data_IF_564721983048
#
_entry.id   IF_564721983048
#
_cell.length_a   1.000
_cell.length_b   1.000
_cell.length_c   1.000
_cell.angle_alpha   90.00
_cell.angle_beta   90.00
_cell.angle_gamma   90.00
#
_symmetry.space_group_name_H-M   'P 1'
#
loop_
_entity.id
_entity.type
_entity.pdbx_description
1 polymer ?
#
# COMPACT_ATOMS: atom_id res chain seq x y z
N UNK A 1 -9.76 -11.64 -9.78
CA UNK A 1 -10.99 -11.15 -9.37
C UNK A 1 -11.40 -10.30 -10.38
N UNK A 2 -12.77 -10.47 -11.51
CA UNK A 2 -12.72 -9.31 -12.51
C UNK A 2 -13.90 -8.77 -11.88
N UNK A 3 -13.71 -7.42 -12.13
CA UNK A 3 -14.53 -6.25 -11.83
C UNK A 3 -14.11 -5.20 -12.85
N UNK A 4 -15.45 -5.48 -13.64
CA UNK A 4 -15.48 -4.51 -14.65
C UNK A 4 -14.84 -4.78 -16.01
N UNK A 5 -13.93 -3.09 -15.96
CA UNK A 5 -12.67 -3.21 -16.55
C UNK A 5 -11.61 -3.80 -16.15
N UNK A 6 -11.35 -4.23 -14.71
CA UNK A 6 -10.37 -4.28 -13.48
C UNK A 6 -10.95 -5.81 -14.12
N UNK A 7 -9.08 -6.32 -13.86
CA UNK A 7 -8.67 -7.65 -12.85
C UNK A 7 -7.68 -7.56 -12.03
N UNK A 8 -8.27 -7.93 -10.90
CA UNK A 8 -7.71 -8.01 -9.47
C UNK A 8 -6.96 -8.97 -9.67
N UNK A 9 -5.71 -8.95 -9.00
CA UNK A 9 -5.32 -9.92 -7.99
C UNK A 9 -4.98 -9.34 -6.75
N UNK A 10 -5.60 -10.21 -5.76
CA UNK A 10 -5.48 -9.82 -4.64
C UNK A 10 -4.75 -10.69 -3.46
N UNK A 11 -3.39 -9.34 -3.21
CA UNK A 11 -2.35 -10.48 -2.94
C UNK A 11 -2.85 -10.40 -1.15
N UNK A 12 -2.78 -9.36 -0.44
CA UNK A 12 -3.34 -8.99 1.00
C UNK A 12 -4.77 -8.36 1.47
N UNK A 13 -5.10 -8.55 2.58
CA UNK A 13 -6.64 -8.05 2.77
C UNK A 13 -7.56 -8.76 1.99
N UNK A 14 -8.93 -7.93 1.96
CA UNK A 14 -9.89 -7.91 1.94
C UNK A 14 -10.26 -6.99 0.55
N UNK A 15 -10.76 -7.28 -0.67
CA UNK A 15 -11.66 -6.72 -1.19
C UNK A 15 -13.26 -6.80 -1.88
N UNK A 16 -13.81 -6.79 -1.70
CA UNK A 16 -15.59 -7.11 -1.68
C UNK A 16 -15.91 -8.43 -0.81
N UNK A 17 -16.26 -9.15 -1.42
CA UNK A 17 -16.37 -10.33 -0.98
C UNK A 17 -15.36 -11.40 -0.40
N UNK A 18 -13.86 -11.33 -0.93
CA UNK A 18 -12.67 -11.82 -1.21
C UNK A 18 -12.20 -11.35 -0.30
N UNK A 19 -11.12 -12.72 0.67
CA UNK A 19 -10.23 -12.62 1.39
C UNK A 19 -9.11 -13.10 0.61
N UNK A 20 -7.70 -12.14 0.64
CA UNK A 20 -6.20 -12.36 0.18
C UNK A 20 -5.73 -13.48 0.99
N UNK A 21 -4.98 -14.20 -0.14
CA UNK A 21 -4.08 -15.34 0.85
C UNK A 21 -3.22 -15.04 2.22
N UNK A 22 -2.82 -13.56 2.76
CA UNK A 22 -2.33 -12.85 3.67
C UNK A 22 -3.52 -11.86 4.30
N UNK A 23 -3.45 -12.16 4.88
CA UNK A 23 -4.53 -11.31 6.36
C UNK A 23 -4.16 -11.42 7.51
N UNK A 24 -5.29 -11.31 8.47
CA UNK A 24 -5.09 -10.36 9.76
C UNK A 24 -3.62 -9.65 10.18
N UNK A 25 -3.19 -9.15 9.74
CA UNK A 25 -2.11 -8.07 10.03
C UNK A 25 -2.79 -7.12 10.79
N UNK A 26 -1.94 -6.60 11.76
CA UNK A 26 -2.50 -5.50 12.65
C UNK A 26 -2.42 -3.82 11.54
N UNK A 27 -1.76 -3.82 10.75
CA UNK A 27 -1.59 -2.37 9.97
C UNK A 27 -3.31 -3.09 9.19
N UNK A 28 -4.00 -4.02 8.68
CA UNK A 28 -5.12 -4.14 8.17
C UNK A 28 -4.68 -3.76 6.80
N UNK A 29 -3.54 -4.94 6.42
CA UNK A 29 -3.01 -4.40 4.85
C UNK A 29 -4.48 -5.03 4.22
N UNK A 30 -4.05 -4.10 2.68
CA UNK A 30 -4.91 -4.76 1.70
C UNK A 30 -4.08 -3.79 0.49
N UNK A 31 -3.61 -5.27 -0.41
CA UNK A 31 -2.56 -5.21 -1.68
C UNK A 31 -3.15 -6.17 -2.76
N UNK A 32 -3.30 -4.94 -3.63
CA UNK A 32 -3.47 -5.87 -5.13
C UNK A 32 -2.88 -4.95 -6.52
N UNK A 33 -2.61 -6.08 -7.00
CA UNK A 33 -1.87 -5.64 -8.80
C UNK A 33 -3.33 -5.77 -9.63
N UNK A 34 -3.82 -4.51 -10.13
CA UNK A 34 -4.96 -4.14 -10.79
C UNK A 34 -4.03 -3.95 -12.24
N UNK A 35 -4.99 -4.89 -12.93
CA UNK A 35 -4.91 -4.86 -14.73
C UNK A 35 -5.93 -4.36 -14.96
N UNK A 36 -6.03 -3.30 -15.71
CA UNK A 36 -7.28 -2.51 -16.54
C UNK A 36 -7.42 -1.65 -17.96
N UNK A 37 -8.26 -2.13 -18.43
CA UNK A 37 -8.32 -1.79 -19.79
C UNK A 37 -9.13 -0.70 -19.96
N UNK A 38 -9.33 -0.20 -20.85
CA UNK A 38 -9.44 1.29 -21.67
C UNK A 38 -11.35 1.14 -20.63
N UNK A 39 -10.99 2.37 -19.98
CA UNK A 39 -12.60 2.57 -19.35
C UNK A 39 -12.15 3.36 -18.07
N UNK A 40 -13.30 2.95 -17.03
CA UNK A 40 -13.23 3.47 -15.26
C UNK A 40 -13.00 2.29 -14.41
N UNK A 41 -12.35 2.75 -13.71
CA UNK A 41 -13.02 1.98 -12.40
C UNK A 41 -12.93 2.55 -11.52
N UNK A 42 -13.74 2.09 -10.17
CA UNK A 42 -13.91 3.02 -9.01
C UNK A 42 -13.06 2.21 -8.04
N UNK A 43 -12.59 2.55 -6.91
CA UNK A 43 -11.99 1.64 -5.59
C UNK A 43 -12.23 2.54 -4.55
N UNK A 44 -13.79 1.35 -3.63
CA UNK A 44 -14.49 2.12 -2.22
C UNK A 44 -12.95 1.58 -1.39
N UNK A 45 -12.46 2.51 -1.33
CA UNK A 45 -11.50 2.14 0.02
C UNK A 45 -12.12 2.90 1.32
N UNK A 46 -11.23 2.06 2.47
CA UNK A 46 -11.35 2.72 3.85
C UNK A 46 -11.20 4.18 4.21
N UNK A 47 -12.25 5.27 4.67
CA UNK A 47 -11.37 6.44 4.62
C UNK A 47 -10.64 6.42 6.29
N UNK A 48 -10.31 5.39 7.03
CA UNK A 48 -9.57 5.12 8.19
C UNK A 48 -8.06 4.32 7.64
N UNK A 49 -8.24 4.46 6.22
CA UNK A 49 -6.87 3.80 5.76
C UNK A 49 -6.28 4.54 4.83
N UNK A 50 -4.95 4.65 5.14
CA UNK A 50 -3.50 5.55 3.72
C UNK A 50 -3.76 4.38 2.92
N UNK A 51 -4.25 4.55 1.89
CA UNK A 51 -3.79 3.94 0.77
C UNK A 51 -2.21 4.80 -0.45
N UNK A 52 -1.59 4.04 -1.32
CA UNK A 52 -1.23 4.38 -2.16
C UNK A 52 -1.30 3.68 -3.53
N UNK A 53 -1.36 4.55 -4.56
CA UNK A 53 -1.52 4.11 -5.81
C UNK A 53 0.10 3.75 -6.14
N UNK A 54 -0.05 2.98 -7.35
CA UNK A 54 1.56 3.67 -7.87
C UNK A 54 1.25 1.96 -9.68
N UNK A 55 1.40 3.03 -9.80
CA UNK A 55 1.23 3.02 -12.05
C UNK A 55 2.60 2.64 -12.28
N UNK A 56 2.81 1.50 -12.90
CA UNK A 56 4.17 0.65 -13.23
C UNK A 56 3.86 0.33 -14.67
N UNK A 57 2.57 0.36 -15.27
CA UNK A 57 2.22 0.26 -17.07
C UNK A 57 1.20 1.15 -17.27
N UNK A 58 1.46 1.67 -18.44
CA UNK A 58 0.26 2.95 -18.98
C UNK A 58 0.32 4.13 -18.15
N UNK A 59 -0.95 5.38 -18.48
CA UNK A 59 -1.04 6.66 -17.54
C UNK A 59 -2.40 6.18 -16.88
N UNK A 60 -2.84 6.45 -15.87
CA UNK A 60 -3.88 6.78 -15.34
C UNK A 60 -4.46 8.28 -15.01
N UNK A 61 -5.58 8.79 -15.38
CA UNK A 61 -6.12 9.56 -14.52
C UNK A 61 -6.58 9.41 -13.29
N UNK A 62 -5.86 9.55 -11.79
CA UNK A 62 -7.34 8.93 -10.63
C UNK A 62 -7.82 10.50 -10.09
N UNK A 63 -9.04 10.65 -9.65
CA UNK A 63 -9.59 12.00 -9.73
C UNK A 63 -9.90 12.89 -10.42
N UNK A 64 -9.49 13.00 -11.64
CA UNK A 64 -9.30 13.78 -13.31
C UNK A 64 -7.31 14.45 -13.22
N UNK A 65 -6.56 14.00 -11.63
CA UNK A 65 -5.10 14.01 -11.87
C UNK A 65 -4.49 13.29 -12.53
N UNK A 66 -3.81 13.46 -13.45
CA UNK A 66 -2.97 12.19 -14.44
C UNK A 66 -1.42 11.54 -13.46
N UNK A 67 -1.69 10.87 -13.68
CA UNK A 67 -0.41 9.57 -12.72
C UNK A 67 0.13 9.17 -13.93
N UNK A 68 1.75 9.56 -14.45
CA UNK A 68 2.42 8.72 -15.45
C UNK A 68 2.72 7.19 -15.22
N UNK A 69 3.09 6.29 -15.84
CA UNK A 69 3.87 5.22 -15.63
C UNK A 69 5.11 5.35 -14.97
N UNK A 70 5.14 4.78 -13.62
CA UNK A 70 6.07 4.88 -12.88
C UNK A 70 6.42 6.09 -11.84
N UNK A 71 5.16 6.01 -11.46
CA UNK A 71 4.55 7.47 -10.68
C UNK A 71 3.64 6.75 -9.57
N UNK A 72 3.10 7.65 -8.61
CA UNK A 72 2.03 7.08 -7.46
C UNK A 72 1.73 8.26 -7.00
N UNK A 73 0.73 8.06 -6.02
CA UNK A 73 -0.05 9.51 -5.18
C UNK A 73 -0.58 8.48 -3.98
N UNK A 74 -0.92 8.97 -2.86
CA UNK A 74 -1.45 8.89 -1.88
C UNK A 74 -3.30 9.01 -1.79
N UNK A 75 -3.66 8.41 -1.34
CA UNK A 75 -5.00 8.75 -1.08
C UNK A 75 -5.74 8.06 0.13
N UNK A 76 -7.31 8.45 0.51
CA UNK A 76 -7.47 7.79 1.60
C UNK A 76 -9.42 7.62 0.65
N UNK A 77 -9.99 6.95 1.32
CA UNK A 77 -11.26 6.47 1.09
C UNK A 77 -11.24 6.48 -0.72
N UNK A 78 -12.56 6.66 -1.11
CA UNK A 78 -12.44 6.40 -2.72
C UNK A 78 -12.11 7.04 -3.51
N UNK A 79 -11.43 6.02 -4.66
CA UNK A 79 -10.89 6.80 -5.66
C UNK A 79 -11.76 6.28 -6.99
N UNK A 80 -11.34 6.89 -8.08
CA UNK A 80 -11.89 6.98 -9.45
C UNK A 80 -10.93 6.82 -10.63
N UNK A 81 -10.44 5.75 -10.93
CA UNK A 81 -9.45 5.35 -12.02
C UNK A 81 -9.73 5.53 -13.38
N UNK A 82 -9.04 6.17 -14.50
CA UNK A 82 -9.62 6.24 -15.60
C UNK A 82 -8.42 6.02 -16.62
N UNK A 83 -8.74 5.27 -17.84
CA UNK A 83 -7.69 5.35 -18.52
C UNK A 83 -8.14 5.35 -20.03
N UNK A 84 -7.29 5.44 -21.12
CA UNK A 84 -7.72 5.73 -22.25
C UNK A 84 -7.24 4.45 -23.62
N UNK A 85 -6.19 3.70 -22.44
CA UNK A 85 -5.59 2.40 -23.05
C UNK A 85 -5.70 1.50 -21.75
N UNK A 86 -4.91 -0.02 -21.92
CA UNK A 86 -4.59 -0.87 -21.07
C UNK A 86 -3.61 -0.05 -19.61
N UNK A 87 -3.73 -0.24 -18.51
CA UNK A 87 -2.84 0.00 -17.67
C UNK A 87 -2.35 -0.70 -16.16
N UNK A 88 -1.88 -1.16 -15.79
CA UNK A 88 -1.52 -1.95 -14.71
C UNK A 88 -1.22 -0.97 -13.44
N UNK A 89 -1.23 -0.88 -12.20
CA UNK A 89 -1.31 -0.35 -10.99
C UNK A 89 -1.12 -1.31 -9.69
N UNK A 90 -0.26 -1.14 -8.87
CA UNK A 90 -0.63 -1.68 -7.50
C UNK A 90 -1.06 -0.75 -6.67
N UNK A 91 -2.03 -0.78 -5.88
CA UNK A 91 -2.72 -0.77 -4.90
C UNK A 91 -2.84 -0.91 -3.50
N UNK A 92 -1.88 -0.61 -2.60
CA UNK A 92 -1.80 -0.60 -1.19
C UNK A 92 -1.97 0.34 -0.17
N UNK A 93 -3.06 -0.30 1.00
CA UNK A 93 -3.23 0.49 1.80
C UNK A 93 -3.31 -0.35 3.08
N UNK A 94 -3.60 0.43 4.04
CA UNK A 94 -3.40 0.25 5.16
C UNK A 94 -3.76 1.22 6.57
N UNK A 95 -3.54 0.74 7.97
CA UNK A 95 -4.06 1.72 9.02
C UNK A 95 -2.76 2.27 9.40
N UNK A 96 -2.94 4.11 9.54
CA UNK A 96 -2.03 4.22 9.86
C UNK A 96 -1.23 4.00 11.73
N UNK A 97 0.18 3.61 11.54
CA UNK A 97 0.27 2.79 13.00
C UNK A 97 -0.06 4.14 13.83
N UNK A 98 0.62 5.44 13.71
CA UNK A 98 0.22 6.56 14.42
C UNK A 98 1.17 6.17 15.78
N UNK A 99 2.48 5.64 15.92
CA UNK A 99 3.17 5.77 17.05
C UNK A 99 4.27 6.69 16.51
N UNK A 100 5.23 6.88 17.92
CA UNK A 100 6.45 7.75 17.50
C UNK A 100 7.21 7.53 17.40
N UNK A 101 8.16 8.23 16.05
CA UNK A 101 9.42 7.62 15.48
C UNK A 101 10.69 8.06 15.84
N UNK A 102 11.46 7.13 16.12
CA UNK A 102 13.03 7.48 15.97
C UNK A 102 13.29 6.53 15.49
N UNK A 103 14.47 7.60 15.15
CA UNK A 103 15.60 6.93 13.79
C UNK A 103 17.05 7.17 13.94
N UNK A 104 17.67 5.89 14.18
CA UNK A 104 18.95 6.33 14.31
C UNK A 104 20.07 5.27 13.44
N UNK A 105 20.50 6.05 12.11
CA UNK A 105 21.04 4.80 11.11
C UNK A 105 20.18 4.11 10.43
N UNK A 106 19.91 2.71 10.09
CA UNK A 106 18.95 2.00 10.08
C UNK A 106 17.85 1.75 10.84
N UNK A 107 18.47 1.66 11.67
CA UNK A 107 17.70 1.52 12.93
C UNK A 107 16.15 2.80 13.05
N UNK A 108 14.79 2.35 13.37
CA UNK A 108 13.15 2.93 13.41
C UNK A 108 12.61 1.92 14.73
N UNK A 109 12.65 2.58 15.94
CA UNK A 109 12.10 2.74 17.13
C UNK A 109 11.13 3.45 17.69
N UNK A 110 10.36 3.51 18.87
CA UNK A 110 9.10 4.21 19.03
C UNK A 110 10.06 5.23 19.95
N UNK A 111 11.01 4.59 20.60
CA UNK A 111 11.62 5.76 22.22
C UNK A 111 13.35 6.30 21.83
N UNK A 112 13.59 7.28 22.25
CA UNK A 112 15.44 7.14 22.15
C UNK A 112 15.84 5.95 23.00
N UNK A 113 15.55 5.60 24.02
CA UNK A 113 15.59 4.65 24.79
C UNK A 113 16.04 3.22 24.20
N UNK A 114 14.95 2.88 23.02
CA UNK A 114 14.82 1.67 22.21
C UNK A 114 16.08 1.68 21.48
N UNK A 115 16.16 2.82 20.52
CA UNK A 115 17.24 3.08 19.82
C UNK A 115 18.64 2.67 20.26
N UNK A 116 19.00 3.14 21.65
CA UNK A 116 20.15 3.02 22.32
C UNK A 116 20.09 1.52 22.66
N UNK A 117 19.64 0.70 23.03
CA UNK A 117 19.43 -0.68 22.85
C UNK A 117 19.70 -1.61 21.96
N UNK A 118 18.88 -1.30 20.64
CA UNK A 118 19.09 -1.94 19.38
C UNK A 118 20.61 -1.23 19.35
N UNK A 119 21.16 -0.75 19.31
CA UNK A 119 23.00 -0.23 18.71
C UNK A 119 23.40 -0.54 20.17
N UNK A 120 23.14 -0.91 21.16
CA UNK A 120 24.09 -2.08 21.98
C UNK A 120 23.89 -3.56 21.40
N UNK A 121 22.65 -3.98 21.50
CA UNK A 121 22.72 -4.89 20.74
C UNK A 121 23.15 -5.66 19.68
N UNK A 122 23.14 -4.57 18.40
CA UNK A 122 23.97 -4.72 17.14
C UNK A 122 25.25 -4.65 17.70
N UNK A 123 25.76 -4.17 18.44
CA UNK A 123 27.40 -3.75 18.68
C UNK A 123 27.79 -4.96 19.27
N UNK A 124 26.96 -5.80 20.10
CA UNK A 124 27.69 -6.90 21.13
C UNK A 124 27.07 -8.43 19.84
N UNK A 125 26.18 -8.12 18.85
CA UNK A 125 26.06 -9.09 17.98
C UNK A 125 24.93 -10.17 18.66
N UNK A 126 24.57 -9.10 19.28
CA UNK A 126 23.16 -9.93 20.06
C UNK A 126 21.62 -9.74 19.17
N UNK A 127 22.09 -8.72 18.15
CA UNK A 127 20.53 -8.36 17.50
C UNK A 127 19.98 -9.05 16.62
N UNK A 128 18.74 -9.32 16.89
CA UNK A 128 17.87 -10.35 15.93
C UNK A 128 17.96 -11.75 16.41
N UNK A 129 19.19 -12.01 17.60
CA UNK A 129 18.50 -13.18 18.68
C UNK A 129 17.18 -13.53 19.10
N UNK A 130 16.28 -14.24 18.70
CA UNK A 130 15.44 -14.83 19.96
C UNK A 130 15.22 -16.38 20.43
#
# INVERSE_FOLDING_TARGET
IDDGMASIKLIAGNYKHHIGPINGLSTQLDYMDIAMRAGAYSFDGSTNKNYFIYVFEGDVLVDGREILSRSGMCFSGKIDVYSDKSSRFLLIGGKPINEPIFQYGPFVMNTKSEILKTVEDFNSGSFGKY
#
